data_IF_764369978890
#
_entry.id   IF_764369978890
#
_cell.length_a   1.000
_cell.length_b   1.000
_cell.length_c   1.000
_cell.angle_alpha   90.00
_cell.angle_beta   90.00
_cell.angle_gamma   90.00
#
_symmetry.space_group_name_H-M   'P 1'
#
loop_
_entity.id
_entity.type
_entity.pdbx_description
1 polymer ?
#
# COMPACT_ATOMS: atom_id res chain seq x y z
N UNK A 1 -6.56 34.64 -26.11
CA UNK A 1 -6.06 33.05 -25.65
C UNK A 1 -6.20 33.28 -24.03
N UNK A 2 -7.01 32.09 -23.39
CA UNK A 2 -7.33 32.11 -21.78
C UNK A 2 -6.21 31.06 -20.96
N UNK A 3 -5.32 31.50 -20.30
CA UNK A 3 -4.19 30.67 -20.15
C UNK A 3 -4.59 29.31 -19.18
N UNK A 4 -4.75 28.50 -19.46
CA UNK A 4 -5.39 27.39 -18.86
C UNK A 4 -5.22 27.15 -17.18
N UNK A 5 -4.47 27.77 -16.81
CA UNK A 5 -3.71 27.55 -15.11
C UNK A 5 -2.36 26.97 -15.68
N UNK A 6 -1.94 26.72 -16.62
CA UNK A 6 -1.09 25.50 -17.19
C UNK A 6 0.81 26.12 -16.37
N UNK A 7 0.50 27.35 -16.19
CA UNK A 7 2.30 28.45 -15.01
C UNK A 7 3.15 27.62 -14.99
N UNK A 8 2.26 27.08 -13.96
CA UNK A 8 3.13 26.17 -12.41
C UNK A 8 2.95 24.78 -12.97
N UNK A 9 1.62 24.09 -13.09
CA UNK A 9 1.62 22.93 -13.63
C UNK A 9 3.03 22.29 -14.98
N UNK A 10 2.72 23.09 -15.56
CA UNK A 10 3.82 22.62 -17.11
C UNK A 10 5.21 22.84 -15.93
N UNK A 11 5.63 22.81 -15.27
CA UNK A 11 7.17 22.83 -14.56
C UNK A 11 7.33 21.82 -13.81
N UNK A 12 6.05 20.82 -13.52
CA UNK A 12 6.50 19.69 -12.88
C UNK A 12 6.82 18.77 -13.86
N UNK A 13 7.30 17.76 -13.01
CA UNK A 13 8.33 16.41 -14.39
C UNK A 13 6.96 15.41 -14.29
N UNK A 14 7.41 14.34 -15.06
CA UNK A 14 6.08 13.71 -15.54
C UNK A 14 5.97 13.02 -14.16
N UNK A 15 4.93 12.05 -13.76
CA UNK A 15 4.30 11.08 -13.33
C UNK A 15 5.17 9.99 -13.61
N UNK A 16 6.03 9.34 -12.76
CA UNK A 16 6.50 7.89 -13.02
C UNK A 16 6.45 7.12 -11.87
N UNK A 17 6.80 5.71 -12.46
CA UNK A 17 6.49 4.62 -11.55
C UNK A 17 6.79 3.29 -11.89
N UNK A 18 6.41 2.43 -10.84
CA UNK A 18 6.94 0.71 -11.34
C UNK A 18 5.54 0.09 -11.30
N UNK A 19 5.14 -0.81 -12.42
CA UNK A 19 4.16 -1.32 -12.73
C UNK A 19 4.28 -2.60 -12.86
N UNK A 20 4.76 -3.18 -11.82
CA UNK A 20 5.00 -4.67 -10.92
C UNK A 20 3.31 -4.87 -10.35
N UNK A 21 3.86 -6.34 -9.59
CA UNK A 21 2.73 -6.78 -8.72
C UNK A 21 2.77 -6.15 -7.78
N UNK A 22 3.88 -5.77 -7.32
CA UNK A 22 4.51 -4.61 -6.04
C UNK A 22 4.91 -3.56 -6.41
N UNK A 23 4.54 -2.46 -6.63
CA UNK A 23 4.15 -1.21 -7.40
C UNK A 23 4.17 0.14 -7.04
N UNK A 24 4.38 0.89 -7.61
CA UNK A 24 4.10 2.40 -7.21
C UNK A 24 3.82 3.54 -8.59
N UNK A 25 2.82 4.56 -7.84
CA UNK A 25 2.75 5.53 -9.27
C UNK A 25 3.33 6.74 -8.17
N UNK A 26 4.37 7.89 -8.19
CA UNK A 26 4.46 9.22 -8.58
C UNK A 26 3.62 10.32 -9.02
N UNK A 27 3.22 10.89 -8.56
CA UNK A 27 2.66 12.65 -9.26
C UNK A 27 3.32 13.72 -8.57
N UNK A 28 4.03 14.18 -9.87
CA UNK A 28 4.72 15.46 -8.72
C UNK A 28 3.73 16.76 -8.80
N UNK A 29 3.86 17.53 -7.38
CA UNK A 29 2.77 18.56 -7.28
C UNK A 29 3.30 19.75 -6.92
N UNK A 30 3.17 20.52 -6.61
CA UNK A 30 3.52 21.93 -5.86
C UNK A 30 1.90 22.39 -4.86
N UNK A 31 2.41 21.93 -3.40
CA UNK A 31 1.69 22.80 -2.12
C UNK A 31 2.35 23.71 -1.51
N UNK A 32 1.58 24.88 -1.60
CA UNK A 32 2.33 25.98 -0.80
C UNK A 32 3.71 26.19 -1.68
N UNK A 33 3.40 26.08 -2.69
CA UNK A 33 5.05 26.68 -3.52
C UNK A 33 5.98 26.00 -3.22
N UNK A 34 5.85 24.62 -3.13
CA UNK A 34 7.24 23.70 -2.29
C UNK A 34 6.62 22.56 -3.10
N UNK A 35 7.76 21.71 -4.38
CA UNK A 35 7.35 20.45 -4.79
C UNK A 35 7.48 19.40 -3.49
N UNK A 36 6.19 18.85 -4.15
CA UNK A 36 6.24 17.58 -3.28
C UNK A 36 5.75 16.40 -4.70
N UNK A 37 5.89 15.12 -3.96
CA UNK A 37 5.69 13.84 -5.00
C UNK A 37 4.95 13.12 -3.93
N UNK A 38 3.57 13.14 -4.23
CA UNK A 38 2.24 12.12 -4.06
C UNK A 38 2.96 11.26 -4.63
N UNK A 39 2.75 9.83 -3.86
CA UNK A 39 2.82 8.78 -3.67
C UNK A 39 1.65 7.48 -3.62
N UNK A 40 1.24 6.71 -4.76
CA UNK A 40 0.32 5.49 -4.45
C UNK A 40 0.83 4.56 -4.68
N UNK A 41 1.10 3.33 -3.52
CA UNK A 41 1.37 2.34 -4.15
C UNK A 41 0.36 1.35 -3.43
N UNK A 42 0.98 0.03 -4.33
CA UNK A 42 -0.07 -0.97 -3.91
C UNK A 42 1.05 -2.41 -3.61
N UNK A 43 0.90 -3.34 -2.90
CA UNK A 43 1.63 -4.58 -2.88
C UNK A 43 0.85 -5.95 -2.21
N UNK A 44 0.87 -7.00 -2.72
CA UNK A 44 0.93 -8.13 -1.95
C UNK A 44 1.96 -9.05 -1.21
N UNK A 45 1.35 -9.08 0.44
CA UNK A 45 1.98 -9.59 1.59
C UNK A 45 2.25 -11.42 1.33
N UNK A 46 2.75 -12.52 1.84
CA UNK A 46 3.16 -13.56 1.91
C UNK A 46 1.58 -14.26 2.15
N UNK A 47 2.00 -15.59 1.98
CA UNK A 47 0.56 -16.56 2.80
C UNK A 47 0.77 -16.04 4.37
N UNK A 48 -0.55 -16.14 5.35
CA UNK A 48 -0.92 -16.61 6.37
C UNK A 48 -0.71 -17.68 6.46
N UNK A 49 0.17 -18.34 6.96
CA UNK A 49 0.08 -19.75 6.92
C UNK A 49 -0.45 -20.72 8.09
N UNK A 50 0.06 -20.03 9.54
CA UNK A 50 -0.42 -20.63 10.72
C UNK A 50 -0.71 -19.61 11.67
N UNK A 51 -1.83 -19.82 12.69
CA UNK A 51 -1.94 -18.46 14.00
C UNK A 51 -1.23 -18.46 14.78
N UNK A 52 0.01 -19.75 15.05
CA UNK A 52 1.21 -19.29 16.14
C UNK A 52 2.04 -18.99 15.62
N UNK A 53 2.26 -18.51 14.16
CA UNK A 53 3.33 -17.87 14.00
C UNK A 53 3.37 -16.71 13.28
N UNK A 54 4.01 -15.56 14.37
CA UNK A 54 4.03 -13.82 13.64
C UNK A 54 3.75 -13.72 12.39
N UNK A 55 2.65 -13.01 11.62
CA UNK A 55 2.99 -12.30 10.56
C UNK A 55 4.21 -11.35 10.37
N UNK A 56 5.13 -11.61 9.28
CA UNK A 56 5.92 -10.53 9.14
C UNK A 56 5.99 -8.95 8.92
N UNK A 57 5.84 -8.17 8.98
CA UNK A 57 6.28 -6.84 8.62
C UNK A 57 6.67 -6.87 7.01
N UNK A 58 5.86 -5.92 6.28
CA UNK A 58 5.76 -5.97 4.96
C UNK A 58 6.54 -4.46 4.71
N UNK A 59 7.64 -4.55 3.60
CA UNK A 59 8.23 -3.28 2.71
C UNK A 59 7.68 -2.66 1.65
N UNK A 60 7.33 -1.71 2.09
CA UNK A 60 6.30 -0.93 0.85
C UNK A 60 7.15 -1.06 -0.35
N UNK A 61 7.20 -0.88 -1.82
CA UNK A 61 8.03 -0.83 -2.69
C UNK A 61 8.56 0.41 -3.16
N UNK A 62 7.99 1.60 -2.23
CA UNK A 62 8.70 3.12 -2.34
C UNK A 62 8.19 2.95 -0.70
N UNK A 63 9.70 3.66 -0.07
CA UNK A 63 9.28 4.89 0.94
C UNK A 63 9.19 5.72 0.99
N UNK A 64 8.27 6.50 1.17
CA UNK A 64 7.46 7.50 1.26
C UNK A 64 8.54 8.62 1.78
N UNK A 65 9.15 9.75 1.37
CA UNK A 65 10.16 10.34 1.85
C UNK A 65 9.86 11.29 2.81
N UNK A 66 8.71 11.74 2.94
CA UNK A 66 8.13 11.76 4.43
C UNK A 66 7.55 11.22 4.88
N UNK A 67 5.67 11.17 4.74
CA UNK A 67 5.10 9.70 5.46
C UNK A 67 4.35 9.26 5.10
N UNK A 68 4.46 8.43 5.69
CA UNK A 68 2.60 7.13 4.96
C UNK A 68 1.08 7.65 5.77
N UNK A 69 0.45 8.54 5.22
CA UNK A 69 -0.58 8.57 5.14
C UNK A 69 -1.43 8.17 5.50
N UNK A 70 -1.54 7.13 4.94
CA UNK A 70 -2.44 5.66 4.89
C UNK A 70 -2.16 4.59 4.55
N UNK A 71 -2.41 3.31 5.32
CA UNK A 71 -2.58 1.72 4.40
C UNK A 71 -3.30 1.50 4.97
N UNK A 72 -3.94 0.90 4.15
CA UNK A 72 -5.36 0.25 3.90
C UNK A 72 -5.24 -1.44 3.51
N UNK A 73 -5.47 -2.46 4.22
CA UNK A 73 -5.37 -3.68 3.32
C UNK A 73 -6.80 -4.52 3.19
N UNK A 74 -6.72 -5.13 2.40
CA UNK A 74 -8.28 -6.41 2.20
C UNK A 74 -7.61 -7.59 2.29
N UNK A 75 -8.11 -8.59 2.33
CA UNK A 75 -7.65 -10.36 2.65
C UNK A 75 -7.99 -10.88 1.13
N UNK A 76 -7.09 -11.52 0.54
CA UNK A 76 -7.26 -12.00 -0.56
C UNK A 76 -7.23 -13.81 -0.62
N UNK A 77 -8.44 -14.86 -0.36
CA UNK A 77 -7.88 -15.99 -0.36
C UNK A 77 -7.29 -16.39 -1.89
N UNK A 78 -6.74 -17.77 -1.42
CA UNK A 78 -5.67 -18.67 -2.69
C UNK A 78 -6.82 -19.53 -3.67
N UNK A 79 -8.52 -19.41 -3.46
CA UNK A 79 -9.58 -19.97 -3.97
C UNK A 79 -9.23 -21.57 -4.01
N UNK A 80 -9.16 -21.83 -3.10
CA UNK A 80 -8.85 -23.36 -3.13
C UNK A 80 -10.23 -23.55 -1.69
N UNK A 81 -10.06 -22.91 -0.83
CA UNK A 81 -11.16 -22.83 0.30
C UNK A 81 -11.79 -21.60 0.44
N UNK A 82 -12.75 -22.16 1.35
CA UNK A 82 -13.58 -20.70 2.11
C UNK A 82 -12.71 -20.70 3.11
N UNK A 83 -12.21 -19.42 3.63
CA UNK A 83 -11.13 -19.33 4.81
C UNK A 83 -12.10 -18.20 5.57
N UNK A 84 -11.94 -18.53 6.78
CA UNK A 84 -12.75 -17.40 8.02
C UNK A 84 -11.13 -16.43 8.45
N UNK A 85 -10.23 -16.34 8.18
CA UNK A 85 -9.46 -15.01 7.97
C UNK A 85 -9.34 -13.92 7.56
N UNK A 86 -8.83 -12.46 8.31
CA UNK A 86 -8.83 -11.44 7.42
C UNK A 86 -7.87 -10.43 8.18
N UNK A 87 -7.32 -10.13 7.14
CA UNK A 87 -6.27 -8.96 7.81
C UNK A 87 -6.42 -7.77 8.49
N UNK A 88 -5.59 -7.11 9.22
CA UNK A 88 -5.96 -5.77 9.34
C UNK A 88 -4.33 -5.19 9.54
N UNK A 89 -4.86 -3.75 9.41
CA UNK A 89 -3.21 -2.92 9.59
C UNK A 89 -3.06 -2.77 10.77
N UNK A 90 -2.46 -2.88 11.71
CA UNK A 90 -1.58 -2.77 13.02
C UNK A 90 -0.70 -1.92 13.37
N UNK A 91 -0.21 -1.00 12.56
CA UNK A 91 0.65 0.03 12.22
C UNK A 91 1.54 0.38 11.07
N UNK A 92 2.50 1.26 10.81
CA UNK A 92 3.06 1.82 9.59
C UNK A 92 4.20 2.80 9.60
N UNK A 93 4.69 2.81 9.25
CA UNK A 93 5.83 4.00 9.33
C UNK A 93 5.95 4.11 7.55
N UNK A 94 6.73 5.37 7.38
CA UNK A 94 7.28 5.77 5.87
C UNK A 94 7.83 4.16 4.89
N UNK A 95 8.20 3.60 5.11
CA UNK A 95 8.62 2.69 4.92
C UNK A 95 8.27 1.13 4.62
N UNK A 96 7.44 1.06 6.04
CA UNK A 96 6.55 -0.57 5.98
C UNK A 96 5.30 -0.22 6.54
N UNK A 97 4.25 -1.45 6.21
CA UNK A 97 3.54 -1.88 7.26
C UNK A 97 3.25 -2.79 7.92
N UNK A 98 2.56 -3.29 9.21
CA UNK A 98 2.27 -4.53 10.05
C UNK A 98 0.95 -3.94 10.00
N UNK A 99 0.76 -5.44 9.28
CA UNK A 99 -0.49 -6.26 9.45
C UNK A 99 -0.51 -7.33 10.53
N UNK A 100 -1.85 -8.10 10.70
CA UNK A 100 -2.02 -9.27 11.34
C UNK A 100 -2.82 -9.97 11.04
N UNK A 101 -3.26 -11.21 11.14
CA UNK A 101 -4.43 -11.59 11.02
C UNK A 101 -5.14 -11.95 11.76
N UNK A 102 -6.51 -11.59 11.54
CA UNK A 102 -7.63 -12.22 12.54
C UNK A 102 -8.27 -13.53 11.85
N UNK A 103 -8.25 -14.78 12.78
CA UNK A 103 -9.13 -15.68 12.38
C UNK A 103 -10.37 -15.39 13.63
N UNK A 104 -12.13 -15.70 12.70
CA UNK A 104 -13.54 -15.37 13.36
C UNK A 104 -13.79 -16.75 13.59
N UNK A 105 -13.32 -17.77 13.32
CA UNK A 105 -13.92 -18.82 13.88
C UNK A 105 -12.58 -19.85 13.92
N UNK A 106 -12.93 -21.06 14.26
CA UNK A 106 -11.97 -22.87 13.94
C UNK A 106 -11.64 -23.17 12.31
N UNK A 107 -11.79 -22.65 11.74
CA UNK A 107 -11.98 -23.15 10.09
C UNK A 107 -10.88 -23.48 9.51
N UNK A 108 -10.95 -23.09 8.05
CA UNK A 108 -9.55 -23.28 7.14
C UNK A 108 -8.65 -22.32 7.66
N UNK A 109 -7.46 -22.51 7.53
CA UNK A 109 -6.57 -21.50 7.89
C UNK A 109 -5.45 -21.61 6.91
N UNK A 110 -4.89 -20.48 6.80
CA UNK A 110 -3.51 -21.09 6.19
C UNK A 110 -3.80 -20.30 4.81
N UNK A 111 -4.47 -19.72 4.20
CA UNK A 111 -4.85 -19.71 2.59
C UNK A 111 -5.47 -18.30 2.39
N UNK A 112 -4.59 -17.14 2.79
CA UNK A 112 -5.06 -16.04 2.80
C UNK A 112 -3.77 -14.87 2.78
N UNK A 113 -3.73 -13.94 1.87
CA UNK A 113 -2.72 -13.01 1.98
C UNK A 113 -3.36 -11.84 1.77
N UNK A 114 -2.91 -10.99 2.21
CA UNK A 114 -2.88 -9.29 2.54
C UNK A 114 -2.67 -8.71 1.11
N UNK A 115 -3.66 -8.13 0.84
CA UNK A 115 -3.56 -6.50 0.12
C UNK A 115 -3.52 -5.49 0.47
N UNK A 116 -2.62 -4.75 0.00
CA UNK A 116 -2.48 -3.58 0.95
C UNK A 116 -2.42 -2.35 -0.44
N UNK A 117 -2.86 -1.22 0.00
CA UNK A 117 -2.66 -0.13 -0.73
C UNK A 117 -2.32 0.98 0.37
N UNK A 118 -1.70 1.97 -0.18
CA UNK A 118 -1.10 2.92 0.81
C UNK A 118 -0.53 4.03 -0.38
N UNK A 119 -0.69 5.22 0.55
CA UNK A 119 -0.59 6.40 0.30
C UNK A 119 -0.04 7.65 1.17
N UNK A 120 1.16 8.38 0.86
CA UNK A 120 1.43 9.23 1.30
C UNK A 120 2.45 10.41 0.65
N UNK A 121 3.83 10.46 0.87
CA UNK A 121 4.81 12.10 0.54
C UNK A 121 5.47 12.28 0.96
#
# INVERSE_FOLDING_TARGET
MKNLGLKEGAKLAAAEGLLNSDGYITIPMIVNGVPKKWIFQWMTGPICNKEDVTYPVLQFPLAFPNMCLIALTATKGDDTKFSDQVFQVSSWTNSEVKVFPQWFGTGSQGLCYPLIIAIGY
#
